data_IF_611717515316
#
_entry.id   IF_611717515316
#
_cell.length_a   1.000
_cell.length_b   1.000
_cell.length_c   1.000
_cell.angle_alpha   90.00
_cell.angle_beta   90.00
_cell.angle_gamma   90.00
#
_symmetry.space_group_name_H-M   'P 1'
#
loop_
_entity.id
_entity.type
_entity.pdbx_description
1 polymer ?
#
# COMPACT_ATOMS: atom_id res chain seq x y z
N UNK A 1 -26.85 -42.84 11.59
CA UNK A 1 -26.67 -41.55 10.71
C UNK A 1 -25.44 -41.18 10.82
N UNK A 2 -25.05 -41.36 9.73
CA UNK A 2 -23.25 -41.08 9.48
C UNK A 2 -23.05 -39.30 9.25
N UNK A 3 -22.30 -38.85 10.20
CA UNK A 3 -21.41 -37.72 9.74
C UNK A 3 -19.64 -37.97 9.74
N UNK A 4 -19.21 -37.78 8.61
CA UNK A 4 -17.77 -37.29 9.02
C UNK A 4 -17.07 -36.64 7.48
N UNK A 5 -16.45 -35.65 8.15
CA UNK A 5 -15.77 -34.71 7.66
C UNK A 5 -15.33 -35.65 6.08
N UNK A 6 -15.16 -35.06 4.86
CA UNK A 6 -14.13 -35.53 3.64
C UNK A 6 -14.14 -34.05 2.98
N UNK A 7 -13.55 -32.94 3.19
CA UNK A 7 -12.85 -32.24 2.68
C UNK A 7 -11.55 -31.33 2.51
N UNK A 8 -10.97 -31.85 3.56
CA UNK A 8 -9.67 -31.10 3.48
C UNK A 8 -8.03 -31.22 3.40
N UNK A 9 -8.37 -32.56 2.51
CA UNK A 9 -7.18 -33.14 2.12
C UNK A 9 -6.53 -32.49 0.81
N UNK A 10 -7.05 -32.18 -0.04
CA UNK A 10 -6.52 -31.34 -1.40
C UNK A 10 -5.54 -30.13 -1.31
N UNK A 11 -5.51 -29.66 -0.44
CA UNK A 11 -4.65 -28.35 -0.56
C UNK A 11 -2.99 -28.17 -0.09
N UNK A 12 -2.69 -29.36 0.57
CA UNK A 12 -0.78 -29.74 0.77
C UNK A 12 -0.46 -30.16 -0.11
N UNK A 13 -0.38 -30.18 -1.14
CA UNK A 13 0.24 -30.81 -2.60
C UNK A 13 1.22 -29.48 -2.93
N UNK A 14 0.96 -28.75 -2.62
CA UNK A 14 1.59 -27.01 -2.98
C UNK A 14 3.58 -26.78 -2.27
N UNK A 15 3.17 -27.58 -0.71
CA UNK A 15 4.71 -27.19 -0.17
C UNK A 15 5.24 -28.37 0.30
N UNK A 16 5.43 -29.18 -1.30
CA UNK A 16 6.76 -30.04 -1.11
C UNK A 16 8.51 -29.10 -0.87
N UNK A 17 8.70 -28.41 -0.48
CA UNK A 17 10.10 -27.94 -0.19
C UNK A 17 11.46 -28.85 -0.69
N UNK A 18 11.97 -28.26 -1.60
CA UNK A 18 13.37 -29.23 -2.36
C UNK A 18 14.07 -29.37 -1.05
N UNK A 19 14.35 -30.59 -0.85
CA UNK A 19 15.71 -30.86 0.24
C UNK A 19 16.95 -30.19 -0.15
N UNK A 20 16.92 -30.46 1.16
CA UNK A 20 18.56 -29.10 1.42
C UNK A 20 19.63 -29.62 0.65
N UNK A 21 20.14 -28.24 -0.29
CA UNK A 21 20.83 -28.42 -0.97
C UNK A 21 21.52 -27.15 -0.10
N UNK A 22 22.83 -27.36 0.75
CA UNK A 22 23.43 -26.57 1.73
C UNK A 22 24.23 -25.46 0.89
N UNK A 23 23.49 -24.14 1.48
CA UNK A 23 24.08 -23.08 1.12
C UNK A 23 24.67 -22.53 2.36
N UNK A 24 25.45 -22.43 2.38
CA UNK A 24 26.44 -21.81 3.72
C UNK A 24 26.43 -20.11 3.38
N UNK A 25 25.59 -19.31 3.55
CA UNK A 25 26.11 -18.19 4.53
C UNK A 25 24.36 -17.92 4.51
N UNK A 26 24.15 -16.79 5.37
CA UNK A 26 23.28 -16.15 6.66
C UNK A 26 22.51 -15.01 5.34
N UNK A 27 22.13 -15.32 4.59
CA UNK A 27 21.76 -14.56 3.19
C UNK A 27 20.28 -14.22 3.46
N UNK A 28 19.94 -13.64 3.89
CA UNK A 28 18.51 -13.02 4.69
C UNK A 28 17.55 -12.55 2.84
N UNK A 29 17.02 -13.97 2.88
CA UNK A 29 16.25 -13.63 1.68
C UNK A 29 15.24 -12.51 1.75
N UNK A 30 15.21 -11.39 0.48
CA UNK A 30 14.57 -10.22 0.82
C UNK A 30 13.79 -10.57 -0.46
N UNK A 31 12.34 -9.98 -0.02
CA UNK A 31 11.15 -9.88 -0.77
C UNK A 31 11.38 -9.13 -2.27
N UNK A 32 12.73 -8.56 -2.22
CA UNK A 32 13.35 -7.90 -3.56
C UNK A 32 14.22 -8.84 -4.20
N UNK A 33 14.60 -10.24 -3.63
CA UNK A 33 15.47 -11.49 -4.55
C UNK A 33 14.38 -11.43 -5.16
N UNK A 34 13.15 -11.64 -5.07
CA UNK A 34 11.90 -12.40 -6.51
C UNK A 34 12.13 -11.68 -7.60
N UNK A 35 11.68 -12.71 -8.79
CA UNK A 35 11.68 -12.04 -9.97
C UNK A 35 10.90 -11.04 -10.51
N UNK A 36 11.25 -10.02 -11.01
CA UNK A 36 10.24 -8.60 -11.78
C UNK A 36 8.79 -9.09 -11.50
N UNK A 37 8.74 -10.63 -12.62
CA UNK A 37 7.35 -11.25 -12.91
C UNK A 37 6.38 -11.20 -11.66
N UNK A 38 7.05 -11.75 -10.38
CA UNK A 38 6.69 -12.20 -9.38
C UNK A 38 6.72 -10.55 -8.77
N UNK A 39 7.41 -9.81 -8.49
CA UNK A 39 6.87 -8.39 -7.83
C UNK A 39 6.12 -7.54 -8.47
N UNK A 40 5.80 -7.67 -9.60
CA UNK A 40 5.13 -7.18 -10.51
C UNK A 40 3.73 -7.41 -9.86
N UNK A 41 3.29 -8.79 -10.23
CA UNK A 41 1.86 -9.38 -9.86
C UNK A 41 1.48 -9.44 -8.61
N UNK A 42 2.83 -9.13 -7.47
CA UNK A 42 2.21 -8.70 -6.34
C UNK A 42 1.93 -7.04 -5.82
N UNK A 43 2.80 -6.35 -6.73
CA UNK A 43 2.48 -5.13 -6.13
C UNK A 43 0.95 -4.46 -7.16
N UNK A 44 0.65 -5.58 -8.10
CA UNK A 44 -0.26 -4.99 -9.14
C UNK A 44 -1.90 -5.71 -8.11
N UNK A 45 -1.56 -6.67 -7.25
CA UNK A 45 -2.57 -7.02 -6.15
C UNK A 45 -3.00 -6.23 -5.13
N UNK A 46 -2.13 -5.64 -4.64
CA UNK A 46 -1.95 -4.47 -3.90
C UNK A 46 -2.61 -2.96 -3.87
N UNK A 47 -3.48 -2.29 -3.13
CA UNK A 47 -3.96 -1.15 -3.08
C UNK A 47 -3.09 -0.24 -3.40
N UNK A 48 -3.45 0.83 -3.97
CA UNK A 48 -3.29 2.23 -4.10
C UNK A 48 -2.29 2.47 -3.24
N UNK A 49 -2.34 3.12 -1.97
CA UNK A 49 -2.24 3.49 -0.91
C UNK A 49 -0.62 2.81 0.08
N UNK A 50 -1.41 1.20 -0.37
CA UNK A 50 -0.03 0.47 0.02
C UNK A 50 0.73 0.57 -0.66
N UNK A 51 1.00 0.56 -1.97
CA UNK A 51 1.56 1.11 -3.42
C UNK A 51 2.48 1.98 -3.12
N UNK A 52 2.15 2.96 -2.27
CA UNK A 52 2.28 4.54 -1.82
C UNK A 52 3.17 4.43 -0.51
N UNK A 53 2.93 3.85 0.02
CA UNK A 53 3.96 3.65 1.59
C UNK A 53 4.85 2.53 0.89
N UNK A 54 4.65 1.55 -0.20
CA UNK A 54 5.85 0.39 -0.26
C UNK A 54 6.82 1.18 -0.75
N UNK A 55 6.75 2.43 -1.29
CA UNK A 55 7.65 3.75 -1.91
C UNK A 55 8.62 4.41 -1.22
N UNK A 56 8.05 4.00 0.13
CA UNK A 56 8.71 4.87 1.46
C UNK A 56 9.64 4.02 1.86
N UNK A 57 9.61 2.50 2.26
CA UNK A 57 10.17 1.25 2.87
C UNK A 57 11.80 1.11 2.22
N UNK A 58 11.92 1.45 1.15
CA UNK A 58 13.49 1.32 0.83
C UNK A 58 13.55 1.64 -0.41
N UNK A 59 15.09 2.16 -1.23
CA UNK A 59 15.51 2.39 -2.23
C UNK A 59 14.90 1.77 -3.41
N UNK A 60 15.05 0.05 -3.24
CA UNK A 60 14.99 -0.47 -4.00
C UNK A 60 13.30 -1.20 -4.68
N UNK A 61 12.44 -1.04 -3.42
CA UNK A 61 11.35 -0.76 -4.12
C UNK A 61 10.68 0.33 -4.75
N UNK A 62 11.05 1.52 -4.45
CA UNK A 62 10.95 3.03 -5.12
C UNK A 62 11.54 2.72 -6.61
N UNK A 63 12.48 2.23 -6.58
CA UNK A 63 13.42 2.25 -8.29
C UNK A 63 11.90 1.31 -8.77
N UNK A 64 11.77 -0.09 -8.05
CA UNK A 64 10.80 -0.69 -8.69
C UNK A 64 9.48 -0.46 -8.90
N UNK A 65 8.92 0.10 -8.35
CA UNK A 65 7.67 1.18 -8.61
C UNK A 65 7.73 2.16 -9.38
N UNK A 66 8.73 2.92 -9.60
CA UNK A 66 9.08 3.88 -10.36
C UNK A 66 9.44 3.38 -12.07
N UNK A 67 10.00 2.18 -12.13
CA UNK A 67 10.12 1.90 -13.47
C UNK A 67 9.47 0.75 -13.92
N UNK A 68 8.46 -0.01 -13.17
CA UNK A 68 7.59 -0.99 -13.39
C UNK A 68 6.19 -0.10 -14.20
N UNK A 69 5.85 1.18 -14.01
CA UNK A 69 4.70 1.71 -14.63
C UNK A 69 3.43 0.87 -14.31
N UNK A 70 3.09 0.37 -13.26
CA UNK A 70 2.29 -0.13 -12.47
C UNK A 70 0.78 0.40 -13.06
N UNK A 71 -0.23 -0.51 -13.32
CA UNK A 71 -1.75 0.24 -13.94
C UNK A 71 -2.35 -0.05 -12.17
N UNK A 72 -2.91 1.79 -11.70
CA UNK A 72 -3.32 1.79 -10.77
C UNK A 72 -4.95 1.96 -11.07
N UNK A 73 -5.14 1.73 -12.19
CA UNK A 73 -6.53 1.83 -12.47
C UNK A 73 -7.12 3.31 -12.49
N UNK A 74 -6.38 4.64 -12.26
CA UNK A 74 -6.70 5.73 -11.91
C UNK A 74 -7.43 6.79 -13.22
N UNK A 75 -8.59 6.76 -13.03
CA UNK A 75 -9.23 7.70 -14.70
C UNK A 75 -9.29 9.43 -14.65
N UNK A 76 -9.04 9.67 -13.19
CA UNK A 76 -8.90 11.23 -12.98
C UNK A 76 -8.20 11.04 -11.52
N UNK A 77 -7.57 12.53 -11.94
CA UNK A 77 -7.03 13.35 -10.62
C UNK A 77 -7.61 14.56 -10.84
N UNK A 78 -8.26 14.92 -9.74
CA UNK A 78 -8.65 16.79 -9.18
C UNK A 78 -7.58 16.65 -8.16
N UNK A 79 -7.04 18.08 -8.54
CA UNK A 79 -6.56 18.88 -6.76
C UNK A 79 -6.93 20.61 -7.24
N UNK A 80 -7.43 20.23 -5.62
CA UNK A 80 -7.41 21.80 -5.44
C UNK A 80 -7.14 22.38 -3.99
N UNK A 81 -6.43 23.54 -4.78
CA UNK A 81 -5.26 23.96 -3.80
C UNK A 81 -5.64 25.46 -3.46
N UNK A 82 -5.90 25.47 -1.85
CA UNK A 82 -6.13 26.72 -1.35
C UNK A 82 -5.07 27.09 0.04
N UNK A 83 -4.91 28.29 0.25
CA UNK A 83 -3.44 28.65 1.13
C UNK A 83 -3.70 27.18 2.57
N UNK A 84 -4.79 26.96 3.26
CA UNK A 84 -4.74 26.33 4.40
C UNK A 84 -4.92 24.99 3.87
N UNK A 85 -5.14 24.35 3.01
CA UNK A 85 -5.63 22.98 2.45
C UNK A 85 -5.35 22.83 0.91
N UNK A 86 -4.68 21.71 0.77
CA UNK A 86 -4.87 20.86 -0.50
C UNK A 86 -5.79 19.94 -0.28
N UNK A 87 -6.28 19.31 -1.41
CA UNK A 87 -7.51 18.43 -1.35
C UNK A 87 -7.31 17.79 -2.41
N UNK A 88 -6.89 16.70 -3.00
CA UNK A 88 -6.63 15.46 -4.19
C UNK A 88 -7.70 14.57 -4.06
N UNK A 89 -8.61 14.47 -5.01
CA UNK A 89 -9.93 13.45 -5.60
C UNK A 89 -8.92 12.13 -6.57
N UNK A 90 -8.78 11.30 -6.41
CA UNK A 90 -8.42 10.22 -7.58
C UNK A 90 -9.74 9.44 -7.10
N UNK A 91 -9.92 9.35 -9.00
CA UNK A 91 -11.41 8.75 -9.32
C UNK A 91 -10.40 7.18 -10.04
N UNK A 92 -11.06 6.25 -9.37
CA UNK A 92 -10.55 4.56 -9.62
C UNK A 92 -11.76 3.99 -11.02
N UNK A 93 -11.21 3.09 -12.09
CA UNK A 93 -12.12 2.95 -13.07
C UNK A 93 -13.37 1.39 -12.05
N UNK A 94 -12.95 1.25 -10.65
CA UNK A 94 -13.69 0.51 -10.08
C UNK A 94 -14.29 0.92 -9.29
N UNK A 95 -14.64 2.47 -9.44
CA UNK A 95 -16.07 3.11 -8.83
C UNK A 95 -15.47 3.50 -7.45
N UNK A 96 -14.32 3.58 -7.60
CA UNK A 96 -13.86 3.85 -5.48
C UNK A 96 -13.04 4.60 -6.15
N UNK A 97 -13.28 5.86 -4.70
CA UNK A 97 -12.43 7.42 -4.85
C UNK A 97 -11.47 6.99 -3.76
N UNK A 98 -10.36 7.65 -3.99
CA UNK A 98 -9.27 8.10 -2.67
C UNK A 98 -9.43 9.43 -2.73
N UNK A 99 -9.88 9.91 -1.23
CA UNK A 99 -9.27 11.28 -1.22
C UNK A 99 -8.21 11.43 -0.26
N UNK A 100 -7.18 11.89 -0.46
CA UNK A 100 -6.02 13.28 0.00
C UNK A 100 -6.33 14.33 0.28
N UNK A 101 -6.18 14.78 2.12
CA UNK A 101 -6.64 16.46 2.40
C UNK A 101 -5.10 16.46 3.51
N UNK A 102 -4.76 17.50 3.04
CA UNK A 102 -4.03 17.83 3.96
C UNK A 102 -4.17 19.48 4.11
N UNK A 103 -4.06 19.54 5.33
CA UNK A 103 -4.71 21.08 6.17
C UNK A 103 -3.39 21.44 7.14
N UNK A 104 -3.25 23.05 6.50
CA UNK A 104 -1.98 23.41 7.21
C UNK A 104 -2.72 24.38 8.35
N UNK A 105 -2.71 24.05 9.56
CA UNK A 105 -2.39 25.52 10.58
C UNK A 105 -1.37 26.34 11.34
N UNK A 106 -1.76 27.30 12.24
CA UNK A 106 -0.83 27.93 12.22
C UNK A 106 0.17 27.23 13.14
N UNK A 107 -0.06 26.09 13.75
CA UNK A 107 1.17 25.26 14.68
C UNK A 107 1.32 24.13 13.93
N UNK A 108 0.27 23.40 13.43
CA UNK A 108 0.55 22.19 12.99
C UNK A 108 -0.36 21.66 11.78
N UNK A 109 -0.12 20.67 11.23
CA UNK A 109 -0.52 20.19 9.96
C UNK A 109 -1.04 19.09 9.89
N UNK A 110 -2.28 18.47 9.43
CA UNK A 110 -3.33 17.46 9.54
C UNK A 110 -2.70 16.94 7.84
N UNK A 111 -2.47 15.40 7.74
CA UNK A 111 -3.04 14.65 6.66
C UNK A 111 -3.87 13.65 6.65
N UNK A 112 -5.03 13.43 5.95
CA UNK A 112 -6.26 12.59 5.91
C UNK A 112 -6.04 11.73 4.78
N UNK A 113 -6.04 10.46 4.74
CA UNK A 113 -6.49 9.66 3.49
C UNK A 113 -7.44 8.99 3.57
N UNK A 114 -8.24 8.99 2.94
CA UNK A 114 -9.85 8.39 2.82
C UNK A 114 -10.20 7.32 1.61
N UNK A 115 -9.93 6.46 1.62
CA UNK A 115 -10.76 5.17 0.65
C UNK A 115 -11.76 4.67 1.07
N UNK A 116 -12.63 5.48 -0.03
CA UNK A 116 -14.30 4.59 -0.23
C UNK A 116 -13.94 3.49 -1.23
N UNK A 117 -14.15 2.51 -0.40
CA UNK A 117 -14.50 1.44 -0.68
C UNK A 117 -16.29 0.72 -0.75
N UNK A 118 -16.62 0.08 -1.53
CA UNK A 118 -17.79 -0.22 -1.88
C UNK A 118 -17.99 -2.25 -0.92
N UNK A 119 -16.67 -2.90 -0.87
CA UNK A 119 -16.89 -3.97 -0.28
C UNK A 119 -17.07 -3.70 1.32
N UNK A 120 -16.95 -2.35 2.36
CA UNK A 120 -16.83 -2.48 3.12
C UNK A 120 -18.23 -1.97 4.11
N UNK A 121 -19.41 -2.84 3.38
CA UNK A 121 -20.32 -3.10 3.98
C UNK A 121 -20.54 -4.10 5.29
N UNK A 122 -19.41 -4.74 5.53
CA UNK A 122 -19.74 -6.01 6.57
C UNK A 122 -19.00 -5.16 7.94
N UNK A 123 -19.61 -5.15 8.80
CA UNK A 123 -19.21 -5.32 10.28
C UNK A 123 -18.49 -3.65 10.63
N UNK A 124 -18.65 -3.03 11.23
CA UNK A 124 -18.11 -1.93 11.99
C UNK A 124 -17.66 -2.38 13.11
N UNK A 125 -16.05 -2.00 13.36
CA UNK A 125 -15.61 -2.10 14.27
C UNK A 125 -14.50 -1.11 13.87
N UNK A 126 -14.56 -0.66 15.03
CA UNK A 126 -13.52 0.99 14.79
C UNK A 126 -12.22 0.65 15.52
N UNK A 127 -11.35 0.96 14.80
CA UNK A 127 -9.84 1.14 15.26
C UNK A 127 -9.66 2.35 15.86
N UNK A 128 -10.01 2.41 17.10
CA UNK A 128 -9.07 3.37 17.80
C UNK A 128 -8.06 3.32 17.74
N UNK A 129 -7.05 4.56 17.10
CA UNK A 129 -5.57 4.30 17.15
C UNK A 129 -4.96 5.94 17.56
N UNK A 130 -5.13 5.80 19.12
CA UNK A 130 -4.43 6.87 19.35
C UNK A 130 -3.14 6.55 18.87
N UNK A 131 -2.62 7.68 18.60
CA UNK A 131 -0.94 7.82 17.64
C UNK A 131 -1.08 9.18 19.07
N UNK A 132 -0.38 8.89 19.74
CA UNK A 132 0.67 10.05 20.75
C UNK A 132 1.82 9.48 21.23
N UNK A 133 2.58 10.23 19.60
CA UNK A 133 4.02 10.16 20.26
C UNK A 133 4.18 11.46 19.13
N UNK A 134 4.66 12.25 20.04
CA UNK A 134 5.74 13.63 19.50
C UNK A 134 6.90 13.44 18.55
N UNK A 135 7.43 14.15 17.76
CA UNK A 135 9.07 13.64 17.67
C UNK A 135 8.99 13.89 15.94
N UNK A 136 9.08 15.61 15.98
CA UNK A 136 9.42 16.09 14.75
C UNK A 136 10.45 15.24 13.38
N UNK A 137 9.44 15.11 12.42
CA UNK A 137 9.68 15.05 10.95
C UNK A 137 8.97 15.87 10.19
N UNK A 138 8.42 17.13 10.53
CA UNK A 138 8.38 18.29 9.44
C UNK A 138 8.47 18.03 8.09
N UNK A 139 10.16 17.43 7.40
CA UNK A 139 11.37 17.95 6.77
C UNK A 139 10.51 16.68 5.41
N UNK A 140 9.79 15.94 6.09
CA UNK A 140 10.23 14.35 4.95
C UNK A 140 8.85 14.40 3.84
N UNK A 141 7.77 15.37 4.76
CA UNK A 141 6.05 15.01 4.00
C UNK A 141 6.57 16.63 2.70
N UNK A 142 7.33 17.28 2.61
CA UNK A 142 7.05 18.79 1.89
C UNK A 142 7.98 18.09 0.67
N UNK A 143 9.05 17.04 0.90
CA UNK A 143 9.30 16.74 -0.33
C UNK A 143 8.58 15.60 -1.45
N UNK A 144 7.10 15.03 -0.59
CA UNK A 144 6.06 14.36 -1.48
C UNK A 144 5.29 15.33 -2.19
N UNK A 145 5.25 16.11 -1.84
CA UNK A 145 4.04 17.14 -2.51
C UNK A 145 5.15 17.78 -4.12
N UNK A 146 6.20 18.29 -3.36
CA UNK A 146 7.59 18.70 -4.69
C UNK A 146 7.58 18.07 -5.73
N UNK A 147 7.91 16.22 -4.98
CA UNK A 147 8.39 15.16 -5.91
C UNK A 147 7.51 15.01 -6.95
N UNK A 148 5.80 14.69 -6.69
CA UNK A 148 4.95 14.66 -7.07
C UNK A 148 4.56 15.23 -8.73
N UNK A 149 5.25 16.40 -8.66
CA UNK A 149 4.84 17.33 -9.41
C UNK A 149 5.80 17.97 -10.57
N UNK A 150 6.69 17.19 -10.55
CA UNK A 150 7.51 17.45 -11.11
C UNK A 150 8.26 15.36 -12.10
#
# INVERSE_FOLDING_TARGET
MHRSICSQILCLKWFKSPQEEVFTSDSKVSIMDMPDLVMRKILGNVGFTTIMKLRKVCHAFRNFIDDSKLNYGLTQVNVWVQPSLIRVVMFRSSANTIILNYAKYATSSLVNITESDRRSQSNLETPTTDFDESGTRESQLESLIFTALH
#
